data_IF_657074970915
#
_entry.id   IF_657074970915
#
_cell.length_a   1.000
_cell.length_b   1.000
_cell.length_c   1.000
_cell.angle_alpha   90.00
_cell.angle_beta   90.00
_cell.angle_gamma   90.00
#
_symmetry.space_group_name_H-M   'P 1'
#
loop_
_entity.id
_entity.type
_entity.pdbx_description
1 polymer ?
#
# COMPACT_ATOMS: atom_id res chain seq x y z
N UNK A 1 -19.78 9.55 -6.36
CA UNK A 1 -18.34 8.81 -6.73
C UNK A 1 -18.04 7.90 -5.53
N UNK A 2 -17.55 6.72 -5.70
CA UNK A 2 -16.77 6.14 -4.62
C UNK A 2 -15.66 6.20 -4.23
N UNK A 3 -14.79 5.76 -2.97
CA UNK A 3 -13.51 6.00 -2.69
C UNK A 3 -12.63 5.57 -3.91
N UNK A 4 -12.29 5.02 -5.19
CA UNK A 4 -11.86 4.54 -6.04
C UNK A 4 -11.47 5.99 -7.10
N UNK A 5 -12.31 6.28 -6.94
CA UNK A 5 -12.87 7.55 -8.09
C UNK A 5 -12.68 8.55 -7.35
N UNK A 6 -12.72 9.12 -6.08
CA UNK A 6 -12.22 9.93 -5.32
C UNK A 6 -10.72 10.09 -5.19
N UNK A 7 -9.84 9.07 -5.09
CA UNK A 7 -8.63 8.68 -4.68
C UNK A 7 -8.16 8.28 -5.71
N UNK A 8 -8.44 8.43 -7.21
CA UNK A 8 -7.50 8.42 -8.55
C UNK A 8 -6.12 8.80 -8.68
N UNK A 9 -6.52 10.67 -8.64
CA UNK A 9 -5.10 11.20 -8.18
C UNK A 9 -3.96 10.72 -7.80
N UNK A 10 -4.12 10.48 -6.61
CA UNK A 10 -3.35 10.07 -5.25
C UNK A 10 -2.54 8.87 -5.65
N UNK A 11 -3.78 7.71 -6.33
CA UNK A 11 -3.14 6.31 -6.81
C UNK A 11 -1.89 6.29 -7.93
N UNK A 12 -2.80 7.15 -8.86
CA UNK A 12 -1.88 7.53 -10.28
C UNK A 12 -0.92 8.29 -9.96
N UNK A 13 -0.39 9.19 -9.11
CA UNK A 13 0.75 9.78 -9.01
C UNK A 13 2.10 9.27 -9.25
N UNK A 14 2.75 9.53 -9.76
CA UNK A 14 3.98 8.91 -10.60
C UNK A 14 5.04 9.34 -8.71
N UNK A 15 5.00 8.44 -8.14
CA UNK A 15 5.87 8.41 -6.42
C UNK A 15 6.94 7.53 -6.64
N UNK A 16 8.02 8.00 -7.79
CA UNK A 16 9.34 6.83 -8.10
C UNK A 16 10.06 6.73 -6.45
N UNK A 17 9.78 7.83 -6.07
CA UNK A 17 11.29 7.79 -4.99
C UNK A 17 10.71 6.96 -3.26
N UNK A 18 9.24 6.90 -3.43
CA UNK A 18 8.62 6.50 -2.30
C UNK A 18 8.40 4.74 -2.47
N UNK A 19 8.43 4.78 -4.19
CA UNK A 19 8.24 3.19 -4.25
C UNK A 19 10.11 2.73 -4.37
N UNK A 20 10.88 2.98 -4.61
CA UNK A 20 12.15 3.22 -4.14
C UNK A 20 12.36 3.19 -2.65
N UNK A 21 12.08 3.59 -1.86
CA UNK A 21 12.23 3.35 -0.58
C UNK A 21 11.46 2.27 -0.27
N UNK A 22 10.32 1.67 -0.44
CA UNK A 22 9.55 0.38 -0.16
C UNK A 22 10.69 -1.17 -0.85
N UNK A 23 10.96 -0.45 -2.51
CA UNK A 23 11.63 -1.84 -2.95
C UNK A 23 13.01 -1.97 -1.79
N UNK A 24 13.85 -0.89 -1.30
CA UNK A 24 14.79 -0.83 -0.17
C UNK A 24 14.43 -1.61 0.69
N UNK A 25 13.78 -1.67 1.42
CA UNK A 25 13.05 -1.88 3.00
C UNK A 25 11.76 -2.79 2.74
N UNK A 26 12.59 -4.51 3.22
CA UNK A 26 11.61 -6.01 3.35
C UNK A 26 10.54 -5.73 4.82
N UNK A 27 10.61 -4.57 5.68
CA UNK A 27 9.62 -3.74 6.34
C UNK A 27 8.63 -3.40 5.91
N UNK A 28 8.39 -2.12 4.80
CA UNK A 28 8.00 -1.46 3.96
C UNK A 28 7.76 -2.23 2.80
N UNK A 29 8.46 -3.43 2.22
CA UNK A 29 7.43 -4.22 1.60
C UNK A 29 5.99 -5.07 2.19
N UNK A 30 7.16 -5.71 2.80
CA UNK A 30 5.69 -6.49 3.56
C UNK A 30 4.29 -5.48 3.98
N UNK A 31 4.62 -4.37 4.61
CA UNK A 31 3.40 -3.67 5.62
C UNK A 31 3.00 -3.13 4.33
N UNK A 32 3.21 -2.95 3.16
CA UNK A 32 2.39 -2.62 2.12
C UNK A 32 1.49 -3.58 1.12
N UNK A 33 2.25 -4.77 0.95
CA UNK A 33 1.33 -5.90 0.61
C UNK A 33 0.47 -6.44 1.44
N UNK A 34 0.79 -6.59 2.63
CA UNK A 34 -0.30 -6.31 3.55
C UNK A 34 -1.32 -5.56 3.50
N UNK A 35 -1.21 -3.86 3.41
CA UNK A 35 -1.81 -3.08 3.40
C UNK A 35 -3.78 -3.05 3.14
N UNK A 36 -3.95 -4.08 2.03
CA UNK A 36 -5.32 -4.35 1.34
C UNK A 36 -6.18 -5.09 2.31
N UNK A 37 -5.79 -6.01 2.85
CA UNK A 37 -6.21 -7.22 3.79
C UNK A 37 -6.08 -6.53 5.06
N UNK A 38 -5.44 -5.16 5.82
CA UNK A 38 -5.68 -4.76 7.00
C UNK A 38 -7.12 -4.32 7.63
N UNK A 39 -7.58 -4.56 8.42
CA UNK A 39 -9.16 -4.03 9.01
C UNK A 39 -8.29 -2.36 9.28
N UNK A 40 -9.48 -1.63 8.91
CA UNK A 40 -9.90 -0.26 8.95
C UNK A 40 -11.26 0.09 8.73
N UNK A 41 -11.28 1.03 9.14
CA UNK A 41 -12.57 2.17 9.52
C UNK A 41 -12.53 3.40 8.80
N UNK A 42 -12.82 3.60 7.50
CA UNK A 42 -13.08 4.83 7.00
C UNK A 42 -14.26 5.74 6.87
N UNK A 43 -13.95 6.73 6.70
CA UNK A 43 -15.04 7.80 6.77
C UNK A 43 -16.02 7.51 5.24
N UNK A 44 -17.18 7.92 5.00
CA UNK A 44 -17.92 7.79 4.33
C UNK A 44 -17.47 8.47 2.74
N UNK A 45 -17.51 8.05 1.65
CA UNK A 45 -17.13 8.55 0.80
C UNK A 45 -17.45 9.79 -0.19
N UNK A 46 -16.80 11.07 -0.09
CA UNK A 46 -17.21 12.34 -0.56
C UNK A 46 -17.86 12.30 -1.54
N UNK A 47 -18.75 13.03 -1.80
CA UNK A 47 -19.83 13.19 -2.62
C UNK A 47 -19.41 13.82 -3.85
N UNK A 48 -19.75 13.79 -5.18
CA UNK A 48 -19.29 14.02 -6.62
C UNK A 48 -19.05 15.44 -6.74
N UNK A 49 -18.01 16.26 -7.00
CA UNK A 49 -17.23 17.67 -7.14
C UNK A 49 -16.79 18.37 -5.75
N UNK A 50 -17.24 17.39 -4.82
CA UNK A 50 -16.49 17.58 -3.44
C UNK A 50 -15.27 17.84 -3.38
N UNK A 51 -13.80 18.71 -3.42
CA UNK A 51 -12.47 18.27 -2.88
C UNK A 51 -12.98 17.32 -2.04
N UNK A 52 -11.25 16.68 -2.17
CA UNK A 52 -10.53 15.64 -1.38
C UNK A 52 -9.84 16.24 -0.43
N UNK A 53 -9.53 16.33 0.72
CA UNK A 53 -8.59 16.12 1.55
C UNK A 53 -7.77 15.34 2.04
N UNK A 54 -7.16 14.77 1.89
CA UNK A 54 -6.68 13.67 2.18
C UNK A 54 -6.17 13.09 3.74
N UNK A 55 -5.56 14.61 4.26
CA UNK A 55 -5.02 14.76 5.76
C UNK A 55 -6.59 14.42 6.38
N UNK A 56 -7.38 15.00 6.05
CA UNK A 56 -8.64 15.02 6.66
C UNK A 56 -9.32 13.47 6.69
N UNK A 57 -9.18 12.73 5.51
CA UNK A 57 -9.83 11.34 5.72
C UNK A 57 -8.73 10.82 6.71
N UNK A 58 -7.52 10.82 6.25
CA UNK A 58 -6.78 10.13 7.41
C UNK A 58 -6.60 10.24 8.94
N UNK A 59 -7.13 11.53 9.32
CA UNK A 59 -7.83 11.93 10.53
C UNK A 59 -9.25 11.37 11.11
N UNK A 60 -9.64 10.83 10.01
CA UNK A 60 -11.45 9.97 10.87
C UNK A 60 -10.55 8.39 10.61
N UNK A 61 -9.89 8.04 9.90
CA UNK A 61 -9.20 6.84 9.49
C UNK A 61 -8.92 5.65 10.67
N UNK A 62 -9.77 4.68 11.21
CA UNK A 62 -8.93 3.97 12.42
C UNK A 62 -8.29 2.80 11.84
N UNK A 63 -7.12 2.53 12.28
CA UNK A 63 -6.42 1.11 11.47
C UNK A 63 -6.46 -0.02 12.70
N UNK A 64 -6.19 -0.98 12.14
CA UNK A 64 -6.12 -1.85 13.19
C UNK A 64 -4.69 -2.60 13.34
N UNK A 65 -4.07 -1.78 13.79
CA UNK A 65 -2.36 -2.21 14.31
C UNK A 65 -1.93 -3.82 14.16
N UNK A 66 -2.88 -4.18 14.76
CA UNK A 66 -2.61 -5.79 16.15
C UNK A 66 -2.94 -6.43 14.69
N UNK A 67 -3.97 -6.87 13.85
CA UNK A 67 -4.34 -7.29 12.78
C UNK A 67 -2.72 -6.86 11.87
N UNK A 68 -2.60 -5.90 11.39
CA UNK A 68 -2.02 -5.43 11.02
C UNK A 68 -0.12 -6.60 11.10
N UNK A 69 0.26 -6.47 11.96
CA UNK A 69 1.57 -6.51 13.08
C UNK A 69 1.44 -8.30 12.54
N UNK A 70 -0.06 -9.09 13.06
CA UNK A 70 0.05 -10.23 12.67
C UNK A 70 -0.30 -11.01 11.31
N UNK A 71 -0.74 -10.11 10.66
CA UNK A 71 -0.78 -10.50 8.88
C UNK A 71 0.55 -10.73 8.32
N UNK A 72 1.62 -9.57 9.10
CA UNK A 72 2.84 -9.44 8.48
C UNK A 72 4.33 -9.89 9.28
N UNK A 73 3.81 -10.61 10.24
CA UNK A 73 4.52 -11.07 11.31
C UNK A 73 5.56 -10.08 11.89
N UNK A 74 5.10 -8.92 11.73
CA UNK A 74 6.35 -7.85 12.29
C UNK A 74 5.66 -7.38 13.87
N UNK A 75 6.83 -6.70 14.45
CA UNK A 75 6.45 -6.38 16.15
C UNK A 75 5.64 -4.91 15.56
N UNK A 76 4.90 -4.94 16.52
CA UNK A 76 3.78 -3.67 16.52
C UNK A 76 4.47 -2.07 16.46
N UNK A 77 5.42 -1.67 16.70
CA UNK A 77 6.37 -1.13 16.96
C UNK A 77 6.81 -0.75 15.36
N UNK A 78 7.19 -1.68 14.68
CA UNK A 78 7.81 -1.88 13.43
C UNK A 78 6.93 -1.32 12.33
N UNK A 79 5.15 -1.57 12.70
CA UNK A 79 4.25 -1.69 11.91
C UNK A 79 3.71 -0.26 12.01
N UNK A 80 4.06 0.19 13.25
CA UNK A 80 3.56 1.72 13.61
C UNK A 80 4.55 2.57 12.45
N UNK A 81 5.62 2.35 12.83
CA UNK A 81 7.26 3.08 12.46
C UNK A 81 6.48 3.42 10.79
N UNK A 82 6.52 1.88 10.42
CA UNK A 82 5.97 2.08 8.94
C UNK A 82 4.88 2.35 8.29
N UNK A 83 3.70 2.31 8.72
CA UNK A 83 2.79 3.00 9.02
C UNK A 83 2.77 4.68 8.25
N UNK A 84 3.65 5.74 9.53
CA UNK A 84 3.56 6.74 8.93
C UNK A 84 4.77 7.04 8.12
N UNK A 85 6.14 5.86 7.38
CA UNK A 85 6.68 5.77 6.44
C UNK A 85 5.65 6.00 5.23
N UNK A 86 4.92 4.89 4.83
CA UNK A 86 3.89 4.74 3.82
C UNK A 86 2.81 5.55 4.12
N UNK A 87 2.34 5.99 4.70
CA UNK A 87 1.37 6.95 4.80
C UNK A 87 1.90 8.47 4.43
N UNK A 88 2.70 8.76 4.92
CA UNK A 88 3.73 10.24 4.76
C UNK A 88 4.19 10.19 3.19
N UNK A 89 4.58 9.22 3.00
CA UNK A 89 5.15 9.28 1.37
C UNK A 89 3.93 8.68 0.16
N UNK A 90 2.66 8.47 1.56
CA UNK A 90 1.31 8.68 0.12
C UNK A 90 1.04 7.03 -0.72
N UNK A 91 2.01 6.43 -0.12
CA UNK A 91 1.82 4.87 -0.59
C UNK A 91 1.06 3.99 -0.35
N UNK A 92 0.60 4.14 0.50
CA UNK A 92 -0.70 3.23 0.82
C UNK A 92 -2.20 4.81 0.86
N UNK A 93 -3.00 4.20 0.76
CA UNK A 93 -4.33 4.97 0.73
C UNK A 93 -4.97 4.62 1.82
N UNK A 94 -5.92 5.38 2.30
CA UNK A 94 -7.09 5.24 3.46
C UNK A 94 -8.01 4.01 3.26
N UNK A 95 -8.50 4.12 1.63
CA UNK A 95 -9.30 3.00 1.35
C UNK A 95 -9.21 1.40 1.42
N UNK A 96 -7.34 1.15 1.78
CA UNK A 96 -7.09 0.38 0.94
C UNK A 96 -6.39 -0.08 0.21
N UNK A 97 -6.46 0.72 -1.03
CA UNK A 97 -5.09 0.98 -1.98
C UNK A 97 -3.93 1.29 -1.55
N UNK A 98 -2.99 0.74 -2.80
CA UNK A 98 -1.48 1.26 -2.96
C UNK A 98 -1.47 2.23 -4.57
N UNK A 99 -0.27 3.14 -3.84
CA UNK A 99 -0.01 3.77 -5.27
C UNK A 99 0.38 3.03 -6.24
N UNK A 100 0.31 3.26 -7.72
CA UNK A 100 0.28 1.95 -8.81
C UNK A 100 1.32 1.59 -9.20
N UNK A 101 2.69 2.51 -8.37
CA UNK A 101 4.42 2.23 -8.39
C UNK A 101 4.67 0.74 -7.62
N UNK A 102 4.04 0.84 -6.55
CA UNK A 102 4.45 0.18 -5.30
C UNK A 102 3.47 -1.14 -5.33
N UNK A 103 2.01 -1.07 -6.32
CA UNK A 103 1.47 -1.75 -6.70
C UNK A 103 2.39 -3.29 -7.56
N UNK A 104 2.81 -2.38 -8.36
CA UNK A 104 3.73 -2.69 -9.46
C UNK A 104 4.96 -3.24 -9.34
N UNK A 105 5.78 -2.84 -8.42
CA UNK A 105 7.05 -3.21 -7.64
C UNK A 105 6.23 -4.61 -6.63
N UNK A 106 5.18 -4.87 -5.93
CA UNK A 106 4.78 -6.08 -5.37
C UNK A 106 4.22 -7.06 -6.39
N UNK A 107 4.24 -6.89 -7.53
CA UNK A 107 3.54 -7.96 -8.36
C UNK A 107 4.79 -8.33 -9.14
N UNK A 108 5.73 -7.51 -9.33
CA UNK A 108 7.06 -7.98 -10.04
C UNK A 108 8.21 -9.04 -9.29
N UNK A 109 8.11 -8.12 -7.19
CA UNK A 109 8.50 -9.16 -6.54
C UNK A 109 7.94 -10.01 -6.26
N UNK A 110 6.68 -10.48 -6.52
CA UNK A 110 5.76 -12.05 -6.32
C UNK A 110 6.16 -12.81 -7.58
N UNK A 111 6.31 -12.24 -8.38
CA UNK A 111 6.44 -13.02 -10.26
C UNK A 111 7.83 -12.86 -9.99
N UNK A 112 8.93 -12.46 -9.73
CA UNK A 112 10.27 -13.15 -8.92
C UNK A 112 10.35 -13.76 -8.36
N UNK A 113 10.25 -14.40 -7.25
CA UNK A 113 9.87 -15.51 -6.09
C UNK A 113 9.41 -16.73 -7.00
N UNK A 114 8.42 -16.45 -8.02
CA UNK A 114 7.31 -17.53 -8.44
C UNK A 114 8.37 -18.31 -9.46
N UNK A 115 8.99 -17.31 -10.34
CA UNK A 115 10.36 -18.03 -10.85
C UNK A 115 11.10 -18.20 -10.66
N UNK A 116 11.69 -17.57 -9.40
CA UNK A 116 12.78 -18.75 -8.43
C UNK A 116 12.28 -19.90 -8.27
N UNK A 117 11.62 -20.08 -7.56
CA UNK A 117 11.22 -21.52 -6.92
C UNK A 117 10.44 -22.40 -8.19
N UNK A 118 10.15 -22.08 -9.21
CA UNK A 118 10.20 -23.09 -10.56
C UNK A 118 11.49 -23.38 -10.80
N UNK A 119 12.41 -22.52 -10.77
CA UNK A 119 13.97 -23.00 -11.89
C UNK A 119 13.66 -22.43 -12.96
N UNK A 120 12.84 -21.15 -13.33
CA UNK A 120 12.22 -20.50 -14.95
C UNK A 120 13.41 -19.13 -14.40
N UNK A 121 14.25 -19.47 -15.84
CA UNK A 121 14.97 -18.04 -15.91
C UNK A 121 13.97 -16.88 -16.72
N UNK A 122 13.65 -15.81 -16.57
CA UNK A 122 13.08 -15.03 -17.50
C UNK A 122 12.78 -15.37 -18.93
N UNK A 123 13.54 -15.78 -19.77
CA UNK A 123 13.16 -16.75 -21.21
C UNK A 123 13.07 -17.64 -21.36
N UNK A 124 12.71 -18.31 -20.25
CA UNK A 124 11.41 -19.49 -20.14
C UNK A 124 10.24 -19.74 -21.10
N UNK A 125 9.57 -18.79 -20.74
CA UNK A 125 7.86 -18.07 -20.67
C UNK A 125 8.07 -17.84 -22.35
N UNK A 126 7.77 -18.65 -22.88
CA UNK A 126 7.53 -18.03 -24.56
C UNK A 126 6.16 -18.98 -24.46
#
# INVERSE_FOLDING_TARGET
>A
MGWAEALLTYRAADNFQGAALVAQDRVLLKLAAAWPHVKKKTPSPPEPGQEVDLLEIWSQTSVDFEDWARLTQLPALAVLGGFEVLKGNRLILPDGTLNHLVETLLQKEAAGVFMNKLGLKPGDLK
#
